data_IF_043840407709
#
_entry.id   IF_043840407709
#
_cell.length_a   1.000
_cell.length_b   1.000
_cell.length_c   1.000
_cell.angle_alpha   90.00
_cell.angle_beta   90.00
_cell.angle_gamma   90.00
#
_symmetry.space_group_name_H-M   'P 1'
#
loop_
_entity.id
_entity.type
_entity.pdbx_description
1 polymer ?
#
# COMPACT_ATOMS: atom_id res chain seq x y z
N UNK A 1 13.72 18.83 -7.39
CA UNK A 1 13.15 19.64 -6.60
C UNK A 1 12.17 20.47 -7.28
N UNK A 2 11.38 21.51 -6.42
CA UNK A 2 10.00 22.23 -6.32
C UNK A 2 8.97 21.75 -7.72
N UNK A 3 8.88 22.01 -9.19
CA UNK A 3 7.95 21.67 -9.99
C UNK A 3 8.14 20.22 -10.35
N UNK A 4 9.62 20.70 -10.54
CA UNK A 4 10.39 18.83 -10.96
C UNK A 4 9.73 17.43 -10.36
N UNK A 5 9.73 18.11 -8.95
CA UNK A 5 9.40 16.76 -7.51
C UNK A 5 7.45 16.62 -8.16
N UNK A 6 6.73 18.16 -8.03
CA UNK A 6 5.40 17.84 -8.25
C UNK A 6 4.90 17.02 -9.57
N UNK A 7 5.60 16.57 -10.73
CA UNK A 7 5.66 15.99 -11.85
C UNK A 7 5.71 14.58 -11.08
N UNK A 8 6.19 14.01 -10.03
CA UNK A 8 6.15 12.49 -9.71
C UNK A 8 5.00 12.13 -9.13
N UNK A 9 3.92 13.26 -8.77
CA UNK A 9 2.74 12.93 -7.97
C UNK A 9 1.82 11.56 -9.04
N UNK A 10 1.50 12.30 -9.90
CA UNK A 10 1.17 11.00 -11.40
C UNK A 10 1.43 9.82 -11.03
N UNK A 11 2.87 9.51 -11.08
CA UNK A 11 3.93 8.27 -10.60
C UNK A 11 3.51 7.88 -9.57
N UNK A 12 3.77 8.53 -8.79
CA UNK A 12 3.14 8.40 -6.89
C UNK A 12 1.78 7.27 -7.16
N UNK A 13 0.78 8.17 -7.45
CA UNK A 13 -0.28 7.78 -7.91
C UNK A 13 -0.92 6.70 -8.08
N UNK A 14 -0.25 6.51 -9.47
CA UNK A 14 0.26 5.36 -9.91
C UNK A 14 0.19 4.02 -9.61
N UNK A 15 1.45 4.23 -8.66
CA UNK A 15 2.14 3.10 -7.85
C UNK A 15 0.83 3.08 -6.98
N UNK A 16 0.51 3.87 -6.29
CA UNK A 16 -0.09 3.75 -4.97
C UNK A 16 -1.65 2.90 -5.54
N UNK A 17 -2.32 3.30 -6.39
CA UNK A 17 -3.29 2.51 -6.97
C UNK A 17 -3.15 1.49 -7.20
N UNK A 18 -2.12 0.76 -7.85
CA UNK A 18 -1.19 -0.71 -8.15
C UNK A 18 -0.81 -1.52 -6.87
N UNK A 19 -0.89 -0.64 -5.89
CA UNK A 19 -0.33 -1.24 -4.91
C UNK A 19 1.17 -1.85 -5.26
N UNK A 20 1.96 -1.23 -5.70
CA UNK A 20 3.80 -1.12 -5.94
C UNK A 20 4.34 -0.44 -5.09
N UNK A 21 5.18 -1.40 -4.19
CA UNK A 21 6.20 -1.16 -3.41
C UNK A 21 7.60 0.09 -3.74
N UNK A 22 7.14 1.07 -4.04
CA UNK A 22 8.03 1.88 -4.70
C UNK A 22 8.87 3.12 -3.64
N UNK A 23 10.20 3.53 -3.43
CA UNK A 23 10.57 4.91 -2.65
C UNK A 23 11.38 5.74 -3.73
N UNK A 24 9.80 6.58 -3.21
CA UNK A 24 10.24 7.56 -4.35
C UNK A 24 10.99 8.68 -3.39
N UNK A 25 12.16 8.98 -4.19
CA UNK A 25 13.29 10.13 -3.20
C UNK A 25 13.08 11.56 -4.23
N UNK A 26 12.75 12.58 -3.50
CA UNK A 26 12.95 13.98 -4.11
C UNK A 26 14.25 15.09 -3.39
N UNK A 27 14.52 15.67 -4.29
CA UNK A 27 15.42 16.30 -3.40
C UNK A 27 14.74 18.35 -3.29
N UNK A 28 15.53 18.43 -2.17
CA UNK A 28 14.47 19.87 -1.40
C UNK A 28 16.04 21.33 -1.41
N UNK A 29 15.43 22.43 -0.66
CA UNK A 29 16.35 23.00 -0.66
C UNK A 29 17.18 23.01 0.55
N UNK A 30 18.85 23.81 0.64
CA UNK A 30 19.07 23.75 2.12
C UNK A 30 18.40 23.90 3.29
N UNK A 31 18.08 23.45 4.34
CA UNK A 31 17.49 23.43 5.52
C UNK A 31 17.46 24.99 5.82
N UNK A 32 18.38 25.62 5.82
CA UNK A 32 18.86 27.06 6.07
C UNK A 32 18.44 27.98 5.39
N UNK A 33 17.91 27.74 3.97
CA UNK A 33 17.03 28.78 2.93
C UNK A 33 15.69 28.60 3.39
N UNK A 34 14.78 28.04 4.30
CA UNK A 34 13.63 28.41 4.60
C UNK A 34 13.57 29.94 4.93
N UNK A 35 12.72 30.45 4.26
CA UNK A 35 12.34 31.58 4.86
C UNK A 35 11.59 31.75 7.02
N UNK A 36 11.03 30.16 6.94
CA UNK A 36 10.51 30.38 8.43
C UNK A 36 9.11 31.29 8.78
N UNK A 37 8.66 32.65 7.54
CA UNK A 37 7.73 32.85 7.89
C UNK A 37 6.55 32.68 7.08
N UNK A 38 5.46 32.56 8.10
CA UNK A 38 4.12 31.88 7.73
C UNK A 38 3.46 32.82 6.72
N UNK A 39 2.47 32.15 5.91
CA UNK A 39 2.07 32.40 4.53
C UNK A 39 2.59 32.63 3.68
N UNK A 40 3.93 32.84 3.64
CA UNK A 40 4.66 33.06 2.56
C UNK A 40 4.15 31.99 1.26
N UNK A 41 3.82 32.37 0.18
CA UNK A 41 3.91 31.65 -0.72
C UNK A 41 4.72 30.38 -1.16
N UNK A 42 6.49 30.68 -1.30
CA UNK A 42 7.13 29.79 -1.34
C UNK A 42 8.31 30.63 -0.24
N UNK A 43 8.71 29.45 0.52
CA UNK A 43 9.59 29.71 1.23
C UNK A 43 11.07 29.47 1.03
N UNK A 44 11.50 29.25 -0.32
CA UNK A 44 12.71 29.76 -1.05
C UNK A 44 12.35 29.22 -2.43
N UNK A 45 13.54 29.49 -3.53
CA UNK A 45 13.98 29.21 -4.56
C UNK A 45 13.27 28.12 -5.12
N UNK A 46 11.79 28.07 -6.16
CA UNK A 46 11.11 26.80 -6.59
C UNK A 46 10.52 25.55 -5.45
N UNK A 47 10.96 25.94 -3.96
CA UNK A 47 10.00 25.02 -2.85
C UNK A 47 8.93 24.78 -3.44
N UNK A 48 8.63 23.62 -2.68
CA UNK A 48 7.11 23.02 -2.62
C UNK A 48 7.07 22.48 -1.80
N UNK A 49 5.80 22.09 -1.21
CA UNK A 49 5.65 21.39 -0.42
C UNK A 49 5.67 19.83 -0.66
N UNK A 50 6.40 19.41 -1.29
CA UNK A 50 5.98 17.87 -1.91
C UNK A 50 5.64 16.53 -1.08
N UNK A 51 5.87 16.94 0.29
CA UNK A 51 5.30 15.76 1.29
C UNK A 51 4.06 16.03 1.28
N UNK A 52 3.65 17.08 1.84
CA UNK A 52 1.85 17.16 2.05
C UNK A 52 1.33 17.13 0.73
N UNK A 53 1.83 17.65 -0.62
CA UNK A 53 1.07 16.94 -1.55
C UNK A 53 1.04 15.76 -2.24
N UNK A 54 1.97 14.96 -1.46
CA UNK A 54 2.29 13.28 -1.96
C UNK A 54 1.60 12.57 -0.37
N UNK A 55 1.14 13.00 0.35
CA UNK A 55 0.34 12.40 1.53
C UNK A 55 -0.47 11.62 1.57
N UNK A 56 -1.55 12.74 0.69
CA UNK A 56 -2.78 11.17 0.08
C UNK A 56 -2.80 10.09 -0.58
N UNK A 57 -1.75 10.10 -1.59
CA UNK A 57 -1.02 9.01 -2.22
C UNK A 57 -0.14 8.02 -1.98
N UNK A 58 0.42 8.15 -0.54
CA UNK A 58 1.60 7.16 0.02
C UNK A 58 1.00 6.70 0.76
N UNK A 59 2.07 5.48 0.95
CA UNK A 59 1.58 5.01 2.36
C UNK A 59 2.19 5.84 3.62
N UNK A 60 3.67 6.85 3.59
CA UNK A 60 4.49 7.16 4.30
C UNK A 60 5.31 8.52 3.13
N UNK A 61 5.12 9.51 3.98
CA UNK A 61 5.72 10.85 3.25
C UNK A 61 6.52 11.96 4.27
N UNK A 62 7.88 11.81 4.19
CA UNK A 62 8.85 12.53 5.19
C UNK A 62 9.68 13.82 4.50
N UNK A 63 10.23 14.11 5.08
CA UNK A 63 11.23 15.34 4.74
C UNK A 63 12.45 14.84 5.72
N UNK A 64 13.63 14.53 5.93
CA UNK A 64 14.60 14.64 6.49
C UNK A 64 15.47 15.89 6.65
N UNK A 65 15.64 16.44 7.90
CA UNK A 65 15.43 17.51 8.53
C UNK A 65 17.21 17.50 9.32
N UNK A 66 17.86 16.22 9.47
CA UNK A 66 19.17 16.42 10.07
C UNK A 66 19.76 14.70 9.22
N UNK A 67 20.93 14.81 9.21
CA UNK A 67 22.19 14.14 8.54
C UNK A 67 22.17 12.61 9.22
N UNK A 68 21.73 12.68 10.20
CA UNK A 68 21.76 11.25 10.91
C UNK A 68 20.70 10.10 10.83
N UNK A 69 19.39 11.35 10.57
CA UNK A 69 18.04 10.21 9.87
C UNK A 69 17.73 9.55 8.81
N UNK A 70 19.03 9.66 8.16
CA UNK A 70 18.61 9.47 6.74
C UNK A 70 18.46 7.85 6.43
N UNK A 71 19.55 7.17 7.16
CA UNK A 71 19.08 5.43 7.22
C UNK A 71 18.40 5.08 7.88
N UNK A 72 17.84 5.68 9.00
CA UNK A 72 16.61 5.15 9.83
C UNK A 72 14.90 5.57 8.82
N UNK A 73 15.22 6.57 7.70
CA UNK A 73 14.31 6.68 7.62
C UNK A 73 13.98 6.20 6.30
N UNK A 74 15.07 6.14 5.66
CA UNK A 74 15.37 4.69 4.43
C UNK A 74 14.56 3.59 4.83
N UNK A 75 15.20 3.05 5.47
CA UNK A 75 15.02 2.08 6.29
C UNK A 75 13.39 1.62 6.82
N UNK A 76 13.04 2.39 7.65
CA UNK A 76 11.96 2.55 7.59
C UNK A 76 10.43 2.86 6.60
N UNK A 77 11.09 4.12 5.69
CA UNK A 77 10.22 3.67 4.24
C UNK A 77 10.29 2.38 3.42
N UNK A 78 11.47 1.76 3.56
CA UNK A 78 11.20 0.56 2.86
C UNK A 78 10.53 -0.52 3.55
N UNK A 79 10.23 -0.32 4.61
CA UNK A 79 9.74 -1.28 5.72
C UNK A 79 8.27 -1.31 5.34
N UNK A 80 7.47 0.22 5.40
CA UNK A 80 6.59 1.42 5.17
C UNK A 80 5.58 0.53 3.73
N UNK A 81 6.33 0.18 2.73
CA UNK A 81 6.57 0.18 1.51
C UNK A 81 6.18 -1.02 0.89
N UNK A 82 6.29 -2.49 2.05
CA UNK A 82 6.61 -3.52 1.80
C UNK A 82 5.28 -4.60 2.63
N UNK A 83 5.10 -3.63 3.65
CA UNK A 83 4.30 -4.19 4.93
C UNK A 83 2.55 -4.03 3.99
N UNK A 84 1.84 -4.79 5.26
CA UNK A 84 0.63 -5.19 5.00
C UNK A 84 0.41 -4.96 3.30
N UNK A 85 -0.61 -4.19 2.88
CA UNK A 85 -0.99 -3.50 1.22
C UNK A 85 0.15 -3.21 1.31
N UNK A 86 0.89 -3.24 -0.26
CA UNK A 86 2.13 -3.22 -0.73
C UNK A 86 1.58 -1.36 -1.49
N UNK A 87 2.67 -0.43 -1.26
CA UNK A 87 2.43 1.11 -1.31
C UNK A 87 3.44 1.80 -1.56
N UNK A 88 3.58 3.22 -2.38
CA UNK A 88 4.43 4.19 -2.56
C UNK A 88 5.17 4.51 -1.34
N UNK A 89 6.08 4.63 -1.01
CA UNK A 89 6.31 6.09 -0.11
C UNK A 89 7.20 7.41 -0.59
N UNK A 90 7.67 8.47 0.22
CA UNK A 90 8.47 9.29 -0.59
C UNK A 90 9.17 9.96 0.58
N UNK A 91 10.68 10.45 -0.08
CA UNK A 91 11.48 11.05 1.03
C UNK A 91 11.96 12.13 0.58
N UNK A 92 11.65 13.36 0.95
CA UNK A 92 12.15 14.59 0.37
C UNK A 92 13.57 14.86 1.15
N UNK A 93 14.89 15.21 0.55
CA UNK A 93 16.32 15.10 0.71
C UNK A 93 16.62 16.55 0.90
N UNK A 94 16.65 17.25 1.77
CA UNK A 94 17.07 18.77 1.75
C UNK A 94 18.59 18.55 1.13
N UNK A 95 19.54 19.64 0.43
CA UNK A 95 20.09 19.67 -0.43
C UNK A 95 21.85 19.57 0.60
N UNK A 96 21.79 20.16 1.72
CA UNK A 96 22.45 20.02 2.56
C UNK A 96 22.74 18.88 3.27
N UNK A 97 21.57 17.95 3.36
CA UNK A 97 21.53 16.64 4.29
C UNK A 97 22.12 15.58 2.89
N UNK A 98 21.82 15.94 1.81
CA UNK A 98 22.40 14.63 0.53
C UNK A 98 24.00 14.78 0.44
N UNK A 99 24.55 16.27 1.05
CA UNK A 99 25.96 16.58 1.15
C UNK A 99 26.50 16.48 2.64
N UNK A 100 25.88 15.88 3.59
CA UNK A 100 26.11 15.76 5.07
C UNK A 100 26.75 14.40 5.03
N UNK A 101 27.51 14.18 5.80
CA UNK A 101 28.58 12.90 6.42
C UNK A 101 27.49 12.14 7.22
N UNK A 102 27.10 11.12 7.25
CA UNK A 102 26.23 10.18 8.33
C UNK A 102 27.36 9.85 9.39
N UNK A 103 27.01 10.32 10.34
CA UNK A 103 28.13 9.85 11.24
C UNK A 103 27.62 8.35 12.07
N UNK A 104 28.12 7.28 11.88
CA UNK A 104 27.61 6.22 12.96
C UNK A 104 26.75 5.51 11.79
N UNK A 105 26.52 5.56 10.36
CA UNK A 105 25.22 4.66 10.14
C UNK A 105 24.48 3.48 10.87
N UNK A 106 23.64 3.23 11.46
CA UNK A 106 22.72 2.17 11.72
C UNK A 106 22.73 1.30 10.46
N UNK A 107 23.03 0.65 10.24
CA UNK A 107 22.18 -0.18 8.58
C UNK A 107 21.34 -1.51 9.16
N UNK A 108 21.80 -2.04 10.31
CA UNK A 108 20.59 -3.10 10.94
C UNK A 108 19.88 -2.58 11.91
N UNK A 109 18.37 -2.06 11.61
CA UNK A 109 17.72 -0.85 12.68
C UNK A 109 16.20 -1.93 12.73
N UNK A 110 16.85 -2.50 13.79
CA UNK A 110 15.35 -3.31 14.48
C UNK A 110 13.58 -2.89 13.73
N UNK A 111 13.02 -3.35 13.64
CA UNK A 111 11.04 -3.55 13.72
C UNK A 111 10.47 -2.59 14.77
N UNK A 112 11.49 -2.59 15.97
CA UNK A 112 11.08 -1.90 17.25
C UNK A 112 11.70 -0.79 17.83
N UNK A 113 12.84 -0.55 17.16
CA UNK A 113 13.61 0.79 17.16
C UNK A 113 12.76 2.11 16.09
N UNK A 114 12.31 1.34 15.01
CA UNK A 114 11.59 1.68 13.93
C UNK A 114 10.49 2.19 14.63
N UNK A 115 10.04 1.44 15.75
CA UNK A 115 8.54 1.83 15.85
C UNK A 115 7.95 1.14 15.80
N UNK A 116 7.76 -0.17 14.79
CA UNK A 116 6.69 -0.66 15.11
C UNK A 116 7.01 -2.30 15.91
N UNK A 117 7.75 -2.02 16.62
CA UNK A 117 7.79 -2.67 18.16
C UNK A 117 6.24 -2.78 19.37
N UNK A 118 6.07 -3.90 19.32
CA UNK A 118 4.86 -4.47 20.76
C UNK A 118 3.08 -3.66 20.77
N UNK A 119 3.07 -3.17 19.51
CA UNK A 119 1.45 -3.02 19.83
C UNK A 119 0.56 -4.15 19.11
N UNK A 120 1.12 -5.36 18.85
CA UNK A 120 0.52 -6.43 18.30
C UNK A 120 0.22 -7.72 18.84
N UNK A 121 1.11 -7.51 20.28
CA UNK A 121 0.37 -8.67 21.01
C UNK A 121 -0.26 -7.77 22.46
N UNK A 122 -0.73 -6.85 22.34
CA UNK A 122 -1.53 -6.22 23.37
C UNK A 122 -3.14 -6.19 23.06
N UNK A 123 -3.25 -5.74 21.74
CA UNK A 123 -4.68 -5.22 21.47
C UNK A 123 -5.59 -6.82 20.82
N UNK A 124 -4.74 -7.87 20.64
CA UNK A 124 -5.94 -9.23 20.39
C UNK A 124 -6.74 -9.33 21.60
N UNK A 125 -6.60 -9.27 22.95
CA UNK A 125 -7.83 -9.23 23.76
C UNK A 125 -8.53 -8.48 23.72
N UNK A 126 -8.68 -7.21 23.64
CA UNK A 126 -9.51 -6.09 22.95
C UNK A 126 -10.45 -5.84 21.91
N UNK A 127 -10.00 -6.46 21.09
CA UNK A 127 -11.22 -6.41 19.95
C UNK A 127 -12.21 -7.63 19.38
N UNK A 128 -11.76 -8.64 20.08
CA UNK A 128 -13.49 -9.34 20.20
C UNK A 128 -14.81 -8.69 20.37
N UNK A 129 -14.89 -7.86 21.30
CA UNK A 129 -16.19 -7.41 21.18
C UNK A 129 -17.18 -6.21 20.74
N UNK A 130 -16.27 -5.43 19.53
CA UNK A 130 -16.77 -4.62 18.58
C UNK A 130 -16.95 -4.52 16.89
N UNK A 131 -17.20 -5.34 16.79
CA UNK A 131 -17.40 -5.68 15.12
C UNK A 131 -18.96 -5.61 14.77
N UNK A 132 -19.22 -4.62 15.22
CA UNK A 132 -20.41 -3.92 14.63
C UNK A 132 -20.82 -2.79 13.61
N UNK A 133 -21.41 -3.09 12.51
CA UNK A 133 -21.80 -2.37 11.46
C UNK A 133 -21.63 -0.67 12.20
N UNK A 134 -20.37 0.26 11.52
CA UNK A 134 -20.28 1.82 11.84
C UNK A 134 -20.13 1.81 10.66
N UNK A 135 -20.73 2.84 9.55
CA UNK A 135 -20.63 3.49 8.57
C UNK A 135 -19.07 4.77 8.72
N UNK A 136 -17.99 4.55 7.83
CA UNK A 136 -16.66 5.57 7.93
C UNK A 136 -16.89 6.88 7.67
N UNK A 137 -17.29 7.59 8.81
CA UNK A 137 -17.35 8.86 8.41
C UNK A 137 -16.65 9.62 8.54
N UNK A 138 -15.63 10.40 6.85
CA UNK A 138 -15.01 10.70 6.52
C UNK A 138 -14.81 11.85 7.08
N UNK A 139 -13.84 12.37 8.21
CA UNK A 139 -13.82 13.45 8.82
C UNK A 139 -12.22 13.73 9.52
N UNK A 140 -11.39 13.61 9.13
CA UNK A 140 -10.01 13.64 9.64
C UNK A 140 -9.43 14.79 9.77
N UNK A 141 -8.90 15.37 10.59
CA UNK A 141 -8.07 16.24 11.27
C UNK A 141 -6.53 16.16 10.82
N UNK A 142 -5.81 16.96 11.04
CA UNK A 142 -4.29 16.56 10.31
C UNK A 142 -3.87 16.78 11.94
N UNK A 143 -3.40 16.07 12.68
CA UNK A 143 -2.14 15.76 14.27
C UNK A 143 -0.94 14.94 13.56
N UNK A 144 0.17 15.34 13.25
CA UNK A 144 1.59 14.67 13.22
C UNK A 144 1.74 12.94 13.15
N UNK A 145 1.16 12.78 14.39
CA UNK A 145 1.10 11.74 15.38
C UNK A 145 0.17 10.79 15.29
N UNK A 146 -0.53 10.79 14.13
CA UNK A 146 -1.34 9.77 14.10
C UNK A 146 -1.73 9.16 12.55
N UNK A 147 -0.57 9.13 11.68
CA UNK A 147 0.67 8.37 10.87
C UNK A 147 0.83 7.20 10.98
N UNK A 148 1.46 7.26 12.40
CA UNK A 148 2.30 5.90 12.70
C UNK A 148 1.46 4.85 13.80
N UNK A 149 0.52 5.50 14.22
CA UNK A 149 -0.65 4.87 14.81
C UNK A 149 -2.15 4.17 14.10
N UNK A 150 -2.08 5.11 13.10
CA UNK A 150 -2.37 4.00 11.55
C UNK A 150 -1.82 3.47 11.20
N UNK A 151 -0.90 3.02 10.81
CA UNK A 151 0.20 2.09 10.22
C UNK A 151 -0.24 1.02 10.85
N UNK A 152 0.08 0.94 12.51
CA UNK A 152 -0.02 -0.34 13.44
C UNK A 152 -1.21 -0.94 13.68
N UNK A 153 -2.22 0.24 13.80
CA UNK A 153 -3.89 -0.15 13.67
C UNK A 153 -3.92 -1.13 12.34
N UNK A 154 -3.32 -0.78 11.30
CA UNK A 154 -3.74 -1.16 10.29
C UNK A 154 -3.56 -2.69 9.95
N UNK A 155 -2.50 -3.19 10.71
CA UNK A 155 -2.06 -4.15 10.47
C UNK A 155 -2.58 -5.53 11.34
N UNK A 156 -3.11 -4.83 12.32
CA UNK A 156 -3.63 -5.48 13.33
C UNK A 156 -4.84 -6.30 13.24
N UNK A 157 -5.76 -4.71 12.85
CA UNK A 157 -7.54 -4.95 12.35
C UNK A 157 -7.33 -5.35 11.19
N UNK A 158 -6.27 -5.78 10.16
CA UNK A 158 -6.17 -6.81 9.25
C UNK A 158 -5.80 -7.99 9.38
N UNK A 159 -5.29 -8.46 10.12
CA UNK A 159 -5.28 -9.51 10.81
C UNK A 159 -6.35 -10.15 11.25
N UNK A 160 -7.15 -9.41 12.15
CA UNK A 160 -8.52 -9.67 12.83
C UNK A 160 -9.48 -9.95 11.84
N UNK A 161 -9.47 -8.74 11.13
CA UNK A 161 -10.54 -8.76 9.79
C UNK A 161 -10.23 -9.94 8.50
N UNK A 162 -9.05 -10.69 8.35
CA UNK A 162 -8.62 -11.27 7.70
C UNK A 162 -9.05 -12.93 7.41
N UNK A 163 -8.92 -12.80 9.58
CA UNK A 163 -9.54 -13.92 9.95
C UNK A 163 -11.30 -14.47 9.58
N UNK A 164 -11.85 -13.45 10.15
CA UNK A 164 -13.19 -13.26 9.52
C UNK A 164 -13.45 -13.18 8.14
N UNK A 165 -13.11 -12.62 7.45
CA UNK A 165 -13.12 -12.69 6.08
C UNK A 165 -12.97 -13.86 5.20
N UNK A 166 -12.00 -14.72 5.85
CA UNK A 166 -11.75 -16.14 5.43
C UNK A 166 -12.95 -16.91 5.69
N UNK A 167 -13.09 -17.23 6.70
CA UNK A 167 -14.87 -17.62 7.50
C UNK A 167 -15.64 -17.65 6.84
N UNK A 168 -16.05 -16.34 6.34
CA UNK A 168 -17.42 -15.84 5.42
C UNK A 168 -17.17 -16.70 4.10
N UNK A 169 -15.57 -15.99 3.50
CA UNK A 169 -15.47 -16.80 2.10
C UNK A 169 -15.79 -18.34 2.62
N UNK A 170 -15.42 -18.89 3.27
CA UNK A 170 -15.54 -20.53 3.56
C UNK A 170 -17.46 -20.84 3.10
N UNK A 171 -18.33 -19.78 4.08
CA UNK A 171 -19.03 -20.21 4.17
C UNK A 171 -19.75 -19.94 3.27
N UNK A 172 -19.33 -18.93 2.21
CA UNK A 172 -20.36 -18.52 0.39
C UNK A 172 -19.80 -19.41 -0.21
N UNK A 173 -18.40 -19.91 -0.26
CA UNK A 173 -18.00 -21.24 -0.74
C UNK A 173 -19.22 -22.61 -0.97
N UNK A 174 -19.71 -22.96 0.41
CA UNK A 174 -20.01 -23.85 0.19
C UNK A 174 -21.30 -24.07 -0.17
N UNK A 175 -21.83 -22.59 -0.20
CA UNK A 175 -23.06 -22.34 -0.73
C UNK A 175 -23.87 -22.71 -2.29
N UNK A 176 -22.30 -21.94 -2.85
CA UNK A 176 -21.65 -21.35 -4.42
C UNK A 176 -22.08 -22.23 -5.35
N UNK A 177 -22.86 -22.44 -5.93
CA UNK A 177 -22.80 -22.87 -7.66
C UNK A 177 -21.24 -23.30 -8.05
N UNK A 178 -21.38 -22.00 -8.46
CA UNK A 178 -20.64 -21.37 -9.70
C UNK A 178 -19.66 -20.31 -9.34
N UNK A 179 -18.91 -20.66 -8.55
CA UNK A 179 -18.18 -19.36 -7.69
C UNK A 179 -16.83 -19.12 -8.82
N UNK A 180 -16.28 -17.92 -8.43
CA UNK A 180 -15.25 -17.45 -9.26
C UNK A 180 -14.15 -16.65 -8.60
N UNK A 181 -13.40 -17.02 -9.13
CA UNK A 181 -11.91 -15.68 -8.23
C UNK A 181 -11.78 -14.69 -9.26
N UNK A 182 -12.10 -13.71 -8.38
CA UNK A 182 -10.94 -12.50 -9.53
C UNK A 182 -9.88 -11.90 -8.88
N UNK A 183 -8.89 -12.04 -9.35
CA UNK A 183 -7.60 -11.65 -9.10
C UNK A 183 -7.09 -10.91 -9.60
N UNK A 184 -6.66 -9.59 -8.44
CA UNK A 184 -6.16 -8.28 -9.09
C UNK A 184 -5.07 -8.39 -8.51
N UNK A 185 -3.96 -7.03 -8.80
CA UNK A 185 -3.10 -6.85 -8.83
C UNK A 185 -2.19 -6.91 -7.14
N UNK A 186 -3.23 -6.50 -6.23
CA UNK A 186 -2.84 -6.60 -4.60
C UNK A 186 -2.39 -8.15 -4.19
N UNK A 187 -2.65 -9.12 -4.85
CA UNK A 187 -1.73 -10.58 -4.68
C UNK A 187 -0.75 -10.64 -5.02
N UNK A 188 0.44 -9.69 -5.34
CA UNK A 188 1.77 -9.72 -5.77
C UNK A 188 2.69 -10.90 -4.87
N UNK A 189 2.60 -11.01 -3.95
CA UNK A 189 3.22 -12.37 -3.47
C UNK A 189 2.68 -13.73 -4.10
N UNK A 190 4.33 -14.18 -4.38
CA UNK A 190 4.59 -15.47 -5.43
C UNK A 190 3.63 -16.79 -4.72
N UNK A 191 4.34 -16.77 -3.74
CA UNK A 191 4.49 -18.31 -2.73
C UNK A 191 2.35 -18.19 -2.52
N UNK A 192 1.82 -16.86 -2.54
CA UNK A 192 0.25 -17.18 -2.26
C UNK A 192 -0.63 -17.14 -3.21
N UNK A 193 0.10 -16.96 -4.13
CA UNK A 193 -0.81 -17.15 -5.88
C UNK A 193 -0.12 -18.51 -6.03
N UNK A 194 0.63 -19.20 -5.34
CA UNK A 194 0.70 -20.06 -5.96
C UNK A 194 0.19 -21.30 -5.05
N UNK A 195 -0.63 -20.59 -3.56
CA UNK A 195 -1.20 -21.58 -2.69
C UNK A 195 -2.86 -21.19 -3.36
N UNK A 196 -2.71 -20.04 -3.85
CA UNK A 196 -4.26 -19.72 -4.34
C UNK A 196 -4.59 -20.55 -5.77
N UNK A 197 -3.45 -20.52 -6.43
CA UNK A 197 -3.64 -22.16 -7.89
C UNK A 197 -4.14 -22.86 -7.54
N UNK A 198 -2.85 -23.43 -6.51
CA UNK A 198 -3.50 -24.57 -6.07
C UNK A 198 -5.02 -25.46 -5.54
N UNK A 199 -5.56 -24.43 -4.61
CA UNK A 199 -6.25 -24.37 -4.26
C UNK A 199 -7.30 -24.40 -5.37
N UNK A 200 -7.50 -23.38 -6.29
CA UNK A 200 -8.73 -23.30 -7.26
C UNK A 200 -8.54 -24.20 -8.40
N UNK A 201 -7.41 -25.06 -8.31
CA UNK A 201 -7.14 -26.39 -9.30
C UNK A 201 -7.95 -27.55 -8.62
N UNK A 202 -7.74 -27.58 -7.13
CA UNK A 202 -8.51 -28.55 -6.42
C UNK A 202 -9.95 -28.59 -6.53
N UNK A 203 -10.20 -27.23 -6.44
CA UNK A 203 -12.19 -27.11 -6.61
C UNK A 203 -12.47 -26.48 -7.72
N UNK A 204 -11.76 -26.82 -8.32
CA UNK A 204 -12.03 -26.40 -10.19
C UNK A 204 -12.90 -25.34 -10.08
N UNK A 205 -12.46 -23.92 -9.46
CA UNK A 205 -13.01 -23.09 -9.89
C UNK A 205 -11.91 -21.65 -10.81
N UNK A 206 -12.62 -21.34 -12.14
CA UNK A 206 -11.81 -20.85 -12.54
C UNK A 206 -11.48 -19.63 -11.89
N UNK A 207 -10.60 -18.59 -12.70
CA UNK A 207 -10.28 -17.71 -12.44
C UNK A 207 -10.19 -16.52 -13.50
N UNK A 208 -10.54 -15.22 -13.13
CA UNK A 208 -10.46 -14.67 -13.96
C UNK A 208 -9.39 -13.02 -13.18
N UNK A 209 -8.80 -12.10 -14.54
CA UNK A 209 -7.58 -11.18 -13.92
C UNK A 209 -8.25 -9.83 -14.10
N UNK A 210 -7.58 -9.20 -13.21
CA UNK A 210 -7.81 -7.91 -13.88
C UNK A 210 -6.45 -7.62 -14.70
N UNK A 211 -6.35 -6.57 -15.35
CA UNK A 211 -5.99 -6.29 -16.80
C UNK A 211 -4.10 -6.43 -16.23
N UNK A 212 -3.68 -6.19 -15.00
CA UNK A 212 -2.30 -5.74 -14.74
C UNK A 212 -1.96 -6.97 -14.02
N UNK A 213 -2.93 -8.12 -14.02
CA UNK A 213 -2.52 -9.91 -13.77
C UNK A 213 -2.31 -10.53 -14.76
N UNK A 214 -2.39 -10.40 -16.52
CA UNK A 214 -2.91 -11.32 -17.22
C UNK A 214 -1.89 -12.51 -16.95
N UNK A 215 -1.10 -11.80 -16.47
CA UNK A 215 0.24 -12.54 -17.02
C UNK A 215 0.13 -13.58 -15.42
N UNK A 216 -0.73 -13.68 -14.99
CA UNK A 216 -0.16 -14.42 -13.72
C UNK A 216 -0.57 -15.99 -13.78
N UNK A 217 -1.66 -16.05 -15.02
CA UNK A 217 -1.19 -17.86 -15.01
C UNK A 217 -1.03 -17.96 -16.52
N UNK A 218 -0.79 -19.16 -17.38
CA UNK A 218 -0.21 -19.40 -18.51
C UNK A 218 -1.76 -19.47 -19.19
N UNK A 219 -1.36 -18.55 -20.40
CA UNK A 219 -2.84 -18.66 -21.14
C UNK A 219 -3.78 -19.99 -21.38
N UNK A 220 -2.90 -21.05 -21.65
CA UNK A 220 -3.73 -22.52 -21.63
C UNK A 220 -3.79 -23.04 -20.36
N UNK A 221 -3.51 -22.37 -19.40
CA UNK A 221 -4.26 -23.27 -17.88
C UNK A 221 -5.87 -23.30 -17.87
N UNK A 222 -6.31 -24.23 -17.99
CA UNK A 222 -7.67 -24.78 -17.94
C UNK A 222 -9.08 -23.66 -17.19
N UNK A 223 -8.14 -23.47 -16.09
CA UNK A 223 -8.81 -22.09 -14.77
C UNK A 223 -8.61 -20.96 -15.28
N UNK A 224 -8.19 -20.01 -16.53
CA UNK A 224 -7.87 -19.30 -17.08
C UNK A 224 -8.87 -18.90 -17.79
N UNK A 225 -9.77 -18.02 -17.51
CA UNK A 225 -10.68 -17.39 -18.55
C UNK A 225 -10.15 -15.83 -18.69
N UNK A 226 -9.42 -15.22 -18.92
CA UNK A 226 -8.60 -14.26 -19.37
C UNK A 226 -8.91 -12.85 -17.95
N UNK A 227 -8.66 -11.64 -18.78
CA UNK A 227 -9.21 -10.49 -17.91
C UNK A 227 -9.96 -10.16 -18.32
N UNK A 228 -10.72 -9.46 -16.77
CA UNK A 228 -11.93 -8.52 -17.09
C UNK A 228 -11.34 -7.00 -17.71
N UNK A 229 -12.27 -6.71 -18.08
CA UNK A 229 -13.03 -5.08 -18.84
C UNK A 229 -14.01 -4.88 -19.59
N UNK A 230 -13.80 -3.60 -19.31
CA UNK A 230 -14.51 -2.78 -20.51
C UNK A 230 -14.43 -2.95 -22.40
N UNK A 231 -13.46 -2.48 -22.49
CA UNK A 231 -13.52 -2.39 -24.15
C UNK A 231 -12.32 -3.21 -24.42
N UNK A 232 -10.77 -3.78 -23.32
CA UNK A 232 -10.06 -4.88 -23.14
C UNK A 232 -9.99 -5.77 -22.91
N UNK A 233 -11.35 -6.19 -22.33
CA UNK A 233 -11.59 -7.31 -21.32
C UNK A 233 -11.86 -8.54 -22.42
N UNK A 234 -11.37 -9.79 -21.98
CA UNK A 234 -12.00 -10.88 -22.55
C UNK A 234 -13.20 -11.19 -22.42
N UNK A 235 -14.08 -11.67 -23.40
CA UNK A 235 -15.74 -11.96 -23.85
C UNK A 235 -15.83 -12.76 -22.70
N UNK A 236 -15.37 -13.79 -22.33
CA UNK A 236 -15.69 -14.82 -21.93
C UNK A 236 -15.36 -14.88 -20.07
N UNK A 237 -14.08 -13.72 -19.38
CA UNK A 237 -14.20 -13.15 -18.33
C UNK A 237 -15.28 -12.48 -18.08
N UNK A 238 -15.20 -11.31 -18.74
CA UNK A 238 -16.87 -10.63 -18.82
C UNK A 238 -18.09 -11.11 -18.76
N UNK A 239 -18.13 -12.11 -19.47
CA UNK A 239 -19.66 -12.63 -19.10
C UNK A 239 -19.86 -13.46 -17.74
N UNK A 240 -18.26 -14.50 -17.56
CA UNK A 240 -18.73 -14.99 -16.25
C UNK A 240 -18.75 -14.30 -14.95
N UNK A 241 -18.22 -13.25 -14.79
CA UNK A 241 -18.42 -12.42 -14.21
C UNK A 241 -19.58 -11.40 -13.55
N UNK A 242 -20.24 -11.55 -14.98
CA UNK A 242 -21.57 -10.46 -14.60
C UNK A 242 -22.79 -11.42 -15.10
N UNK A 243 -22.55 -12.11 -15.00
CA UNK A 243 -24.24 -13.09 -16.17
C UNK A 243 -24.27 -14.93 -15.67
N UNK A 244 -22.62 -15.68 -15.02
CA UNK A 244 -23.00 -16.91 -14.73
C UNK A 244 -22.45 -17.29 -13.76
N UNK A 245 -21.46 -16.35 -13.02
CA UNK A 245 -21.21 -16.65 -11.35
C UNK A 245 -22.53 -16.54 -10.24
N UNK A 246 -22.39 -16.98 -9.29
CA UNK A 246 -23.13 -16.96 -8.11
C UNK A 246 -22.34 -16.35 -6.63
N UNK A 247 -21.33 -16.02 -6.90
CA UNK A 247 -20.02 -15.81 -6.21
C UNK A 247 -18.90 -15.13 -6.73
N UNK A 248 -18.62 -14.29 -6.55
CA UNK A 248 -16.98 -13.71 -7.21
C UNK A 248 -16.40 -13.31 -5.85
N UNK A 249 -15.37 -13.99 -5.35
CA UNK A 249 -14.36 -13.68 -4.50
C UNK A 249 -12.88 -13.10 -5.00
#
# INVERSE_FOLDING_TARGET
>A
SGPGAANLISGIADAYFDSLPVVFLTGQLNTYEYSGIPGLRQQGFQEIDIVAMAKPVTKYAVQIREDEDIVKELNKAYHIANSGRKGPVLIDLPMNIQRGDVKNPVYDISLDEMGFGAACESSMEATANSCGAAGVDMAMKPDDSGVLESAKMADCEISACAVSAADAIREALDKAQRPVIMLGHGVSDKAVRDQLFTLARQWKIPIITSVLEMSALPWDDPLNFGCIGGAYGHRYANMIANAKSDLLI
#
